data_IF_672581728824
#
_entry.id   IF_672581728824
#
_cell.length_a   1.000
_cell.length_b   1.000
_cell.length_c   1.000
_cell.angle_alpha   90.00
_cell.angle_beta   90.00
_cell.angle_gamma   90.00
#
_symmetry.space_group_name_H-M   'P 1'
#
loop_
_entity.id
_entity.type
_entity.pdbx_description
1 polymer ?
#
# COMPACT_ATOMS: atom_id res chain seq x y z
N UNK A 1 39.81 8.66 -4.44
CA UNK A 1 38.39 8.30 -4.50
C UNK A 1 37.23 7.94 -5.29
N UNK A 2 36.64 6.30 -5.52
CA UNK A 2 35.95 5.77 -6.35
C UNK A 2 34.88 6.18 -5.55
N UNK A 3 33.62 6.55 -5.78
CA UNK A 3 32.30 6.52 -5.24
C UNK A 3 31.56 5.76 -5.16
N UNK A 4 31.30 4.69 -3.82
CA UNK A 4 30.62 4.06 -3.88
C UNK A 4 29.36 3.97 -4.63
N UNK A 5 28.87 3.76 -5.58
CA UNK A 5 27.26 3.66 -5.92
C UNK A 5 26.30 2.69 -5.45
N UNK A 6 26.11 3.53 -4.51
CA UNK A 6 25.00 2.92 -3.58
C UNK A 6 23.73 2.33 -4.61
N UNK A 7 23.89 1.57 -5.11
CA UNK A 7 22.48 0.89 -5.73
C UNK A 7 21.59 0.69 -4.73
N UNK A 8 20.56 1.88 -4.72
CA UNK A 8 19.21 1.93 -4.12
C UNK A 8 18.18 0.87 -4.73
N UNK A 9 18.56 -0.36 -3.89
CA UNK A 9 17.26 -2.06 -4.23
C UNK A 9 16.21 -0.98 -3.43
N UNK A 10 15.03 -0.33 -4.41
CA UNK A 10 13.56 -0.59 -4.34
C UNK A 10 13.01 -2.34 -3.78
N UNK A 11 13.31 -2.36 -2.72
CA UNK A 11 12.25 -3.55 -2.58
C UNK A 11 11.10 -3.07 -3.10
N UNK A 12 10.39 -3.45 -4.07
CA UNK A 12 9.15 -3.65 -4.92
C UNK A 12 8.59 -4.32 -3.90
N UNK A 13 7.81 -3.84 -2.70
CA UNK A 13 6.80 -4.55 -2.31
C UNK A 13 5.85 -4.52 -3.24
N UNK A 14 5.40 -6.14 -3.54
CA UNK A 14 4.38 -6.58 -4.67
C UNK A 14 3.54 -7.60 -3.77
N UNK A 15 1.76 -6.50 -3.87
CA UNK A 15 1.29 -7.58 -2.74
C UNK A 15 0.61 -8.62 -4.12
N UNK A 16 0.02 -9.73 -3.52
CA UNK A 16 -0.77 -10.67 -3.99
C UNK A 16 -1.78 -10.14 -5.09
N UNK A 17 -1.96 -10.30 -6.41
CA UNK A 17 -2.66 -9.44 -6.91
C UNK A 17 -4.32 -9.71 -6.47
N UNK A 18 -4.92 -11.15 -5.78
CA UNK A 18 -5.85 -10.50 -4.71
C UNK A 18 -6.10 -10.20 -3.81
N UNK A 19 -5.15 -9.98 -2.95
CA UNK A 19 -4.69 -9.15 -1.34
C UNK A 19 -5.10 -7.31 -2.06
N UNK A 20 -4.71 -7.35 -3.30
CA UNK A 20 -4.73 -5.74 -4.02
C UNK A 20 -6.03 -5.76 -4.20
N UNK A 21 -6.55 -6.26 -5.26
CA UNK A 21 -7.90 -6.17 -5.42
C UNK A 21 -8.72 -6.16 -4.49
N UNK A 22 -8.73 -6.84 -3.23
CA UNK A 22 -9.83 -6.75 -2.06
C UNK A 22 -9.08 -5.52 -1.37
N UNK A 23 -7.81 -4.85 -0.86
CA UNK A 23 -7.48 -3.82 -0.18
C UNK A 23 -8.38 -2.44 -1.00
N UNK A 24 -7.95 -2.43 -2.43
CA UNK A 24 -8.23 -1.60 -3.33
C UNK A 24 -10.11 -1.28 -3.05
N UNK A 25 -10.74 -2.57 -3.47
CA UNK A 25 -11.69 -2.61 -2.96
C UNK A 25 -12.42 -1.89 -1.68
N UNK A 26 -11.64 -2.41 -0.75
CA UNK A 26 -11.84 -1.86 0.77
C UNK A 26 -11.63 -0.75 0.70
N UNK A 27 -10.30 0.54 0.15
CA UNK A 27 -10.18 1.64 0.31
C UNK A 27 -11.31 2.41 -0.60
N UNK A 28 -11.67 1.81 -1.89
CA UNK A 28 -12.57 2.55 -2.78
C UNK A 28 -14.14 2.57 -1.60
N UNK A 29 -14.52 1.88 -0.84
CA UNK A 29 -15.89 1.57 -0.04
C UNK A 29 -15.59 2.56 0.85
N UNK A 30 -14.51 3.38 1.09
CA UNK A 30 -14.22 3.98 2.23
C UNK A 30 -13.79 5.00 2.04
N UNK A 31 -13.61 5.42 0.52
CA UNK A 31 -12.74 6.48 -0.14
C UNK A 31 -13.09 8.00 0.01
N UNK A 32 -14.42 8.45 1.16
CA UNK A 32 -13.93 8.99 1.69
C UNK A 32 -13.53 9.93 2.74
N UNK A 33 -12.58 9.11 3.55
CA UNK A 33 -11.68 9.19 4.58
C UNK A 33 -10.37 9.47 4.36
N UNK A 34 -9.83 9.33 2.79
CA UNK A 34 -8.80 9.25 2.39
C UNK A 34 -8.94 10.41 1.23
N UNK A 35 -10.01 10.84 0.83
CA UNK A 35 -10.06 12.24 0.00
C UNK A 35 -9.54 13.52 -0.29
N UNK A 36 -8.06 13.57 -0.98
CA UNK A 36 -7.24 15.05 -0.24
C UNK A 36 -6.03 14.36 0.39
N UNK A 37 -5.90 12.96 0.84
CA UNK A 37 -4.79 12.80 1.57
C UNK A 37 -3.72 12.19 0.47
N UNK A 38 -2.21 12.22 0.11
CA UNK A 38 -1.30 12.02 -0.75
C UNK A 38 -1.35 10.53 -0.12
N UNK A 39 -0.97 10.82 0.97
CA UNK A 39 -0.22 9.38 1.75
C UNK A 39 -1.71 9.29 2.76
N UNK A 40 -1.75 7.75 3.22
CA UNK A 40 -3.08 7.30 4.09
C UNK A 40 -2.44 5.64 4.27
N UNK A 41 -3.24 5.20 5.59
CA UNK A 41 -3.03 3.91 5.93
C UNK A 41 -4.31 3.42 6.05
N UNK A 42 -4.26 2.31 5.71
CA UNK A 42 -5.67 1.27 5.62
C UNK A 42 -5.17 0.00 6.46
N UNK A 43 -6.38 -0.17 7.60
CA UNK A 43 -6.16 -1.17 8.05
C UNK A 43 -6.72 -2.39 7.76
N UNK A 44 -6.72 -3.51 7.55
CA UNK A 44 -7.49 -4.60 7.37
C UNK A 44 -6.95 -5.82 7.28
N UNK A 45 -7.61 -6.89 7.73
CA UNK A 45 -6.81 -8.34 7.45
C UNK A 45 -6.47 -8.43 5.62
N UNK A 46 -5.23 -9.38 5.79
CA UNK A 46 -4.86 -10.10 4.49
C UNK A 46 -5.60 -11.14 4.17
N UNK A 47 -5.09 -11.57 3.20
CA UNK A 47 -5.98 -12.95 2.44
C UNK A 47 -5.60 -13.68 3.22
N UNK A 48 -4.33 -14.04 4.45
CA UNK A 48 -4.09 -15.35 4.75
C UNK A 48 -5.02 -15.27 6.63
N UNK A 49 -5.54 -14.05 6.57
CA UNK A 49 -6.74 -13.44 8.03
C UNK A 49 -5.52 -13.39 8.86
N UNK A 50 -4.47 -12.58 8.70
CA UNK A 50 -4.26 -11.67 9.78
C UNK A 50 -4.28 -10.13 9.26
N UNK A 51 -4.21 -9.39 10.69
CA UNK A 51 -4.23 -7.92 10.56
C UNK A 51 -2.80 -7.29 10.42
N UNK A 52 -3.07 -6.36 9.17
CA UNK A 52 -2.52 -5.81 8.86
C UNK A 52 -2.98 -4.02 8.79
N UNK A 53 -1.34 -3.22 8.69
CA UNK A 53 -1.80 -2.20 7.60
C UNK A 53 -1.04 -1.91 6.59
N UNK A 54 -1.65 -1.56 5.82
CA UNK A 54 -1.72 -1.01 4.63
C UNK A 54 -1.50 0.18 4.15
N UNK A 55 0.17 0.49 3.69
CA UNK A 55 0.43 1.97 3.78
C UNK A 55 0.41 2.06 2.00
N UNK A 56 -0.33 3.65 1.57
CA UNK A 56 -0.44 3.72 0.29
C UNK A 56 -0.46 5.09 0.04
N UNK A 57 -0.30 5.48 -1.37
CA UNK A 57 0.13 6.73 -1.96
C UNK A 57 -1.69 6.21 -2.64
N UNK A 58 -2.13 7.43 -2.39
CA UNK A 58 -3.53 7.83 -2.91
C UNK A 58 -3.10 9.26 -4.14
N UNK A 59 -3.64 8.84 -5.48
CA UNK A 59 -3.70 9.49 -6.88
C UNK A 59 -4.92 9.78 -6.86
N UNK A 60 -6.27 9.23 -6.50
CA UNK A 60 -7.59 9.37 -6.58
C UNK A 60 -8.00 7.94 -6.65
N UNK A 61 -9.24 8.57 -6.60
CA UNK A 61 -10.51 7.12 -6.31
C UNK A 61 -9.79 6.01 -7.54
N UNK A 62 -9.77 4.63 -7.16
CA UNK A 62 -9.36 3.42 -8.20
C UNK A 62 -7.72 3.83 -8.59
N UNK A 63 -7.18 4.84 -7.96
CA UNK A 63 -5.49 4.97 -8.12
C UNK A 63 -4.66 5.16 -6.75
N UNK A 64 -4.25 3.64 -6.45
CA UNK A 64 -3.07 3.47 -5.56
C UNK A 64 -1.94 2.97 -5.85
N UNK A 65 -1.06 3.44 -5.44
CA UNK A 65 0.40 2.54 -4.59
C UNK A 65 0.37 2.30 -3.16
N UNK A 66 0.24 0.66 -3.58
CA UNK A 66 0.23 0.10 -2.05
C UNK A 66 1.80 -0.36 -2.12
N UNK A 67 2.23 0.76 -1.19
CA UNK A 67 4.20 0.33 -1.26
C UNK A 67 4.48 -0.28 0.20
N UNK A 68 3.87 -0.73 1.44
CA UNK A 68 3.51 -1.62 2.09
C UNK A 68 2.47 -2.52 3.03
N UNK A 69 3.22 -3.42 3.62
CA UNK A 69 2.53 -3.87 4.71
C UNK A 69 2.80 -3.87 5.84
N UNK A 70 2.57 -3.86 7.24
CA UNK A 70 3.20 -4.59 8.22
C UNK A 70 2.34 -4.89 8.92
N UNK A 71 2.81 -6.14 9.53
CA UNK A 71 1.22 -6.96 10.53
C UNK A 71 1.30 -6.59 11.91
N UNK A 72 0.35 -6.67 12.17
CA UNK A 72 0.28 -5.76 13.96
C UNK A 72 0.28 -6.61 14.65
#
# INVERSE_FOLDING_TARGET
MIGEVVRFVYNTFILDRAEYAKICREINTNYSKYEGKTYAVHISYGIDNKPYWYYFENHGYDNYNIYMRIEM
#
